data_IF_694270098025
#
_entry.id   IF_694270098025
#
_cell.length_a   1.000
_cell.length_b   1.000
_cell.length_c   1.000
_cell.angle_alpha   90.00
_cell.angle_beta   90.00
_cell.angle_gamma   90.00
#
_symmetry.space_group_name_H-M   'P 1'
#
loop_
_entity.id
_entity.type
_entity.pdbx_description
1 polymer ?
#
# COMPACT_ATOMS: atom_id res chain seq x y z
N UNK A 1 78.28 -15.63 -20.52
CA UNK A 1 76.84 -14.96 -20.24
C UNK A 1 76.29 -15.32 -21.19
N UNK A 2 76.03 -16.26 -21.87
CA UNK A 2 75.26 -16.33 -23.01
C UNK A 2 73.80 -17.07 -22.62
N UNK A 3 73.65 -17.38 -21.41
CA UNK A 3 72.01 -18.62 -21.46
C UNK A 3 71.21 -17.88 -21.39
N UNK A 4 71.11 -16.60 -21.03
CA UNK A 4 69.69 -15.41 -21.01
C UNK A 4 68.97 -15.21 -22.38
N UNK A 5 70.08 -14.76 -23.22
CA UNK A 5 69.91 -14.23 -24.74
C UNK A 5 69.00 -14.79 -25.06
N UNK A 6 69.27 -16.32 -25.36
CA UNK A 6 67.74 -17.50 -25.64
C UNK A 6 66.46 -17.24 -25.32
N UNK A 7 66.39 -16.64 -24.03
CA UNK A 7 65.06 -16.72 -22.89
C UNK A 7 64.58 -15.06 -23.72
N UNK A 8 65.36 -13.93 -23.45
CA UNK A 8 65.47 -12.65 -24.28
C UNK A 8 64.59 -12.55 -25.63
N UNK A 9 65.02 -13.22 -26.45
CA UNK A 9 65.08 -13.43 -27.78
C UNK A 9 63.36 -14.27 -28.05
N UNK A 10 63.07 -15.32 -27.33
CA UNK A 10 61.84 -16.02 -27.38
C UNK A 10 61.12 -15.13 -26.28
N UNK A 11 61.49 -14.27 -25.29
CA UNK A 11 60.33 -13.31 -25.32
C UNK A 11 59.71 -12.19 -25.57
N UNK A 12 60.79 -11.81 -26.36
CA UNK A 12 60.53 -10.43 -27.72
C UNK A 12 58.92 -10.83 -28.55
N UNK A 13 59.81 -12.62 -29.19
CA UNK A 13 59.00 -12.88 -29.66
C UNK A 13 57.31 -13.15 -29.61
N UNK A 14 57.46 -13.94 -28.51
CA UNK A 14 56.00 -13.72 -27.83
C UNK A 14 54.98 -12.71 -27.58
N UNK A 15 55.94 -11.48 -27.33
CA UNK A 15 55.55 -9.93 -27.52
C UNK A 15 55.00 -9.65 -28.53
N UNK A 16 55.97 -9.70 -29.08
CA UNK A 16 55.50 -9.25 -30.82
C UNK A 16 54.29 -9.79 -31.14
N UNK A 17 53.96 -11.36 -30.70
CA UNK A 17 52.85 -11.67 -31.32
C UNK A 17 51.83 -11.74 -30.78
N UNK A 18 51.62 -11.48 -29.77
CA UNK A 18 50.60 -11.06 -28.31
C UNK A 18 49.93 -9.66 -29.53
N UNK A 19 51.15 -8.20 -29.81
CA UNK A 19 51.04 -7.11 -30.21
C UNK A 19 49.87 -7.51 -31.63
N UNK A 20 50.70 -8.11 -32.03
CA UNK A 20 50.44 -8.44 -33.80
C UNK A 20 48.78 -8.95 -33.34
N UNK A 21 48.46 -9.82 -32.61
CA UNK A 21 47.04 -10.38 -32.29
C UNK A 21 46.16 -9.32 -31.99
N UNK A 22 46.56 -9.05 -30.93
CA UNK A 22 46.30 -7.42 -30.27
C UNK A 22 45.52 -6.29 -31.28
N UNK A 23 46.76 -6.27 -32.15
CA UNK A 23 45.95 -5.06 -33.32
C UNK A 23 45.21 -5.71 -34.45
N UNK A 24 45.65 -6.58 -35.02
CA UNK A 24 44.78 -7.38 -36.20
C UNK A 24 43.49 -8.46 -35.52
N UNK A 25 43.43 -8.53 -33.91
CA UNK A 25 42.38 -9.09 -33.35
C UNK A 25 41.66 -8.28 -33.51
N UNK A 26 40.30 -7.51 -34.08
CA UNK A 26 39.36 -6.79 -34.18
C UNK A 26 38.54 -8.17 -34.79
N UNK A 27 38.15 -9.29 -33.80
CA UNK A 27 37.50 -10.59 -34.06
C UNK A 27 35.95 -9.51 -33.02
N UNK A 28 35.37 -9.07 -33.57
CA UNK A 28 33.94 -8.66 -32.84
C UNK A 28 33.55 -10.21 -32.39
N UNK A 29 33.66 -10.57 -30.67
CA UNK A 29 33.39 -11.41 -30.71
C UNK A 29 31.88 -11.10 -30.43
N UNK A 30 30.71 -11.26 -32.02
CA UNK A 30 29.39 -11.42 -31.73
C UNK A 30 29.23 -12.71 -30.99
N UNK A 31 28.96 -12.37 -29.74
CA UNK A 31 27.97 -13.03 -28.85
C UNK A 31 26.74 -13.16 -29.56
N UNK A 32 26.54 -14.35 -30.45
CA UNK A 32 25.45 -14.20 -30.68
C UNK A 32 24.29 -15.03 -29.34
N UNK A 33 23.25 -13.44 -29.25
CA UNK A 33 22.67 -13.82 -27.94
C UNK A 33 21.16 -14.30 -28.32
N UNK A 34 21.95 -16.01 -28.22
CA UNK A 34 20.98 -16.72 -28.00
C UNK A 34 19.73 -16.42 -27.91
N UNK A 35 18.95 -15.77 -27.99
CA UNK A 35 17.26 -15.23 -27.48
C UNK A 35 16.47 -16.57 -27.46
N UNK A 36 16.22 -17.17 -26.27
CA UNK A 36 15.63 -18.50 -26.09
C UNK A 36 14.29 -17.85 -25.74
N UNK A 37 13.38 -18.30 -26.29
CA UNK A 37 12.08 -17.26 -26.07
C UNK A 37 11.55 -17.85 -24.60
N UNK A 38 12.07 -18.81 -23.63
CA UNK A 38 11.59 -18.98 -22.30
C UNK A 38 12.37 -18.20 -21.86
N UNK A 39 13.71 -18.39 -21.89
CA UNK A 39 14.65 -17.15 -21.45
C UNK A 39 13.70 -15.55 -21.32
N UNK A 40 13.77 -15.28 -22.29
CA UNK A 40 13.13 -13.83 -22.44
C UNK A 40 11.63 -13.51 -21.83
N UNK A 41 10.70 -14.45 -21.86
CA UNK A 41 9.40 -14.87 -20.76
C UNK A 41 9.88 -14.60 -19.60
N UNK A 42 10.86 -15.61 -18.71
CA UNK A 42 11.54 -15.42 -17.58
C UNK A 42 11.82 -14.45 -17.30
N UNK A 43 12.36 -13.20 -17.94
CA UNK A 43 13.48 -12.55 -17.94
C UNK A 43 12.13 -11.16 -17.67
N UNK A 44 11.05 -10.79 -18.72
CA UNK A 44 10.13 -10.14 -18.98
C UNK A 44 9.21 -10.15 -18.01
N UNK A 45 8.73 -11.50 -17.01
CA UNK A 45 8.46 -12.02 -15.80
C UNK A 45 8.98 -11.35 -14.64
N UNK A 46 10.28 -11.68 -14.20
CA UNK A 46 11.30 -10.94 -13.13
C UNK A 46 11.32 -10.07 -13.38
N UNK A 47 11.57 -9.13 -14.53
CA UNK A 47 11.70 -7.96 -14.42
C UNK A 47 10.03 -7.12 -13.61
N UNK A 48 8.77 -7.57 -14.65
CA UNK A 48 7.82 -6.85 -14.07
C UNK A 48 7.41 -7.20 -12.22
N UNK A 49 7.88 -8.09 -12.08
CA UNK A 49 7.70 -8.38 -10.37
C UNK A 49 8.82 -7.46 -9.62
N UNK A 50 9.89 -7.15 -10.24
CA UNK A 50 11.03 -5.98 -9.39
C UNK A 50 10.52 -4.87 -9.86
N UNK A 51 9.85 -4.28 -10.61
CA UNK A 51 9.06 -3.10 -10.49
C UNK A 51 8.52 -3.06 -9.88
N UNK A 52 7.24 -4.07 -9.49
CA UNK A 52 6.37 -3.91 -8.55
C UNK A 52 6.89 -3.79 -7.04
N UNK A 53 7.64 -4.56 -6.92
CA UNK A 53 8.73 -4.95 -5.31
C UNK A 53 9.06 -3.46 -5.29
N UNK A 54 9.54 -2.77 -6.22
CA UNK A 54 10.40 -1.55 -6.09
C UNK A 54 9.57 -0.43 -5.97
N UNK A 55 8.50 0.14 -6.35
CA UNK A 55 7.76 0.46 -6.11
C UNK A 55 6.60 -0.08 -4.74
N UNK A 56 6.69 -0.57 -4.03
CA UNK A 56 6.15 -0.96 -2.73
C UNK A 56 7.00 -0.75 -1.87
N UNK A 57 8.31 -0.76 -2.33
CA UNK A 57 9.27 0.61 -1.13
C UNK A 57 9.44 1.35 -0.97
N UNK A 58 8.52 2.54 -1.84
CA UNK A 58 7.96 3.57 -1.50
C UNK A 58 6.65 3.87 -0.50
N UNK A 59 5.97 2.55 -0.86
CA UNK A 59 4.27 2.91 -0.38
C UNK A 59 4.61 2.65 1.11
N UNK A 60 5.85 1.85 1.64
CA UNK A 60 5.61 1.97 3.22
C UNK A 60 5.58 3.44 4.24
N UNK A 61 5.94 3.89 2.75
CA UNK A 61 6.19 5.68 3.59
C UNK A 61 4.74 6.59 4.03
N UNK A 62 3.85 5.32 3.35
CA UNK A 62 2.47 6.27 3.49
C UNK A 62 1.72 5.20 4.13
N UNK A 63 1.48 4.36 5.01
CA UNK A 63 1.12 3.05 5.72
C UNK A 63 1.78 3.47 7.01
N UNK A 64 0.64 3.61 8.07
CA UNK A 64 0.86 4.01 9.24
C UNK A 64 0.41 2.98 9.98
N UNK A 65 1.22 1.92 10.44
CA UNK A 65 0.82 1.04 11.84
C UNK A 65 0.07 1.19 13.06
N UNK A 66 -0.86 1.07 13.38
CA UNK A 66 -1.62 1.42 14.28
C UNK A 66 -1.68 0.10 15.33
N UNK A 67 -1.06 0.55 16.88
CA UNK A 67 -1.39 -0.19 18.08
C UNK A 67 -2.78 -0.60 18.09
N UNK A 68 -2.87 -2.15 18.45
CA UNK A 68 -4.30 -2.12 18.94
C UNK A 68 -5.20 -1.54 20.35
N UNK A 69 -6.61 -1.20 19.80
CA UNK A 69 -7.16 -0.50 20.80
C UNK A 69 -7.11 -1.31 22.13
N UNK A 70 -6.51 -0.53 23.42
CA UNK A 70 -7.22 -1.72 24.83
C UNK A 70 -8.50 -1.71 25.12
N UNK A 71 -9.37 -1.49 24.10
CA UNK A 71 -10.77 -1.84 24.43
C UNK A 71 -11.36 -2.22 23.42
N UNK A 72 -11.86 -3.76 23.41
CA UNK A 72 -12.38 -4.68 22.43
C UNK A 72 -13.45 -3.41 21.61
N UNK A 73 -13.91 -3.12 20.21
CA UNK A 73 -14.96 -3.10 19.64
C UNK A 73 -16.66 -3.24 20.63
N UNK A 74 -16.79 -4.29 21.33
CA UNK A 74 -17.98 -4.47 21.28
C UNK A 74 -18.11 -3.48 22.72
N UNK A 75 -16.93 -3.40 23.55
CA UNK A 75 -16.94 -2.83 24.60
C UNK A 75 -17.07 -0.89 24.94
N UNK A 76 -16.02 -1.05 24.10
CA UNK A 76 -16.19 0.42 23.72
C UNK A 76 -17.42 0.37 22.98
N UNK A 77 -18.35 0.06 22.19
CA UNK A 77 -19.49 0.90 21.89
C UNK A 77 -20.88 0.19 22.38
N UNK A 78 -20.82 -0.62 23.34
CA UNK A 78 -21.50 -0.57 24.86
C UNK A 78 -21.55 0.45 25.89
N UNK A 79 -20.05 0.85 26.03
CA UNK A 79 -19.87 2.17 26.79
C UNK A 79 -20.66 3.04 26.80
N UNK A 80 -20.71 3.54 25.32
CA UNK A 80 -21.08 4.50 24.22
C UNK A 80 -22.67 4.64 24.04
N UNK A 81 -23.03 3.33 24.51
CA UNK A 81 -24.67 3.38 24.43
C UNK A 81 -25.23 3.71 25.76
N UNK A 82 -24.60 4.17 26.61
CA UNK A 82 -25.06 4.80 28.04
C UNK A 82 -24.74 5.94 28.12
N UNK A 83 -23.94 7.09 27.52
CA UNK A 83 -24.10 8.47 27.68
C UNK A 83 -23.80 9.20 26.53
N UNK A 84 -24.45 8.38 25.09
CA UNK A 84 -25.00 9.39 24.12
C UNK A 84 -26.55 9.20 23.63
N UNK A 85 -27.28 10.20 23.60
CA UNK A 85 -28.18 9.76 22.82
C UNK A 85 -28.65 9.50 21.60
N UNK A 86 -29.16 8.31 21.14
CA UNK A 86 -28.76 7.91 19.60
C UNK A 86 -29.32 8.78 18.96
N UNK A 87 -28.86 8.03 17.63
CA UNK A 87 -29.38 8.98 16.04
C UNK A 87 -30.41 8.31 15.37
N UNK A 88 -30.96 9.03 14.89
CA UNK A 88 -31.95 8.73 13.86
C UNK A 88 -31.57 6.68 12.76
N UNK A 89 -32.35 6.32 12.65
CA UNK A 89 -31.95 5.36 11.95
C UNK A 89 -31.65 5.63 10.37
N UNK A 90 -31.78 6.34 9.99
CA UNK A 90 -32.26 6.85 8.79
C UNK A 90 -30.96 8.08 8.47
N UNK A 91 -30.05 8.28 9.74
CA UNK A 91 -28.78 9.31 9.59
C UNK A 91 -27.93 8.79 8.60
N UNK A 92 -27.94 9.96 7.42
CA UNK A 92 -26.77 9.68 6.92
C UNK A 92 -25.62 10.12 6.76
N UNK A 93 -25.73 11.34 7.11
CA UNK A 93 -24.89 12.43 7.33
C UNK A 93 -25.04 13.63 6.22
N UNK A 94 -24.59 14.88 6.58
CA UNK A 94 -24.49 16.16 5.37
C UNK A 94 -23.93 15.40 3.63
N UNK A 95 -25.09 15.88 2.70
CA UNK A 95 -24.46 15.73 1.87
C UNK A 95 -23.52 17.05 1.54
N UNK A 96 -22.50 16.66 0.58
CA UNK A 96 -21.54 18.02 0.93
C UNK A 96 -20.11 17.60 0.22
N UNK A 97 -19.04 18.48 -0.01
CA UNK A 97 -17.95 17.97 -0.64
C UNK A 97 -17.33 17.65 0.74
N UNK A 98 -16.53 16.87 0.63
CA UNK A 98 -15.80 16.00 1.79
C UNK A 98 -13.79 16.20 1.11
N UNK A 99 -13.44 16.76 1.32
CA UNK A 99 -12.03 16.85 0.83
C UNK A 99 -11.07 16.58 1.62
N UNK A 100 -10.11 15.51 1.27
CA UNK A 100 -8.99 14.82 1.60
C UNK A 100 -8.10 15.48 1.31
N UNK A 101 -7.25 16.15 2.13
CA UNK A 101 -5.89 16.86 1.84
C UNK A 101 -4.59 15.87 1.80
N UNK A 102 -3.59 16.40 1.57
CA UNK A 102 -2.30 15.62 1.47
C UNK A 102 -2.05 15.87 2.90
N UNK A 103 -0.84 14.56 3.32
CA UNK A 103 0.01 14.73 4.44
C UNK A 103 -0.35 14.41 5.62
N UNK A 104 -2.06 14.33 5.38
CA UNK A 104 -3.19 13.95 6.56
C UNK A 104 -3.23 12.52 6.25
N UNK A 105 -3.75 11.48 7.48
CA UNK A 105 -4.69 10.35 7.18
C UNK A 105 -5.99 10.44 7.19
N UNK A 106 -6.16 9.28 6.55
CA UNK A 106 -7.78 8.98 6.48
C UNK A 106 -8.37 8.83 7.61
N UNK A 107 -7.87 8.32 8.42
CA UNK A 107 -8.77 8.21 9.95
C UNK A 107 -8.92 9.48 10.73
N UNK A 108 -7.51 10.37 10.37
CA UNK A 108 -7.58 11.82 11.06
C UNK A 108 -8.34 12.94 10.23
N UNK A 109 -8.87 12.39 8.92
CA UNK A 109 -9.70 13.44 8.09
C UNK A 109 -11.13 12.73 8.11
N UNK A 110 -11.51 11.60 8.33
CA UNK A 110 -13.08 11.22 8.60
C UNK A 110 -13.43 10.91 10.01
N UNK A 111 -12.85 11.14 11.12
CA UNK A 111 -12.48 11.51 12.33
C UNK A 111 -12.85 13.15 12.73
N UNK A 112 -12.58 14.10 11.73
CA UNK A 112 -13.08 14.91 11.88
C UNK A 112 -14.29 15.74 11.04
N UNK A 113 -15.07 14.92 9.95
CA UNK A 113 -15.82 14.92 9.92
C UNK A 113 -16.85 14.11 10.66
N UNK A 114 -16.42 13.06 11.00
CA UNK A 114 -17.25 12.35 12.45
C UNK A 114 -17.41 13.66 13.06
N UNK A 115 -16.65 13.71 13.99
CA UNK A 115 -16.86 14.91 15.18
C UNK A 115 -17.67 16.21 14.89
N UNK A 116 -17.77 16.77 13.24
CA UNK A 116 -17.88 17.88 13.11
C UNK A 116 -19.68 17.40 12.89
N UNK A 117 -20.23 16.24 12.49
CA UNK A 117 -21.37 16.02 12.48
C UNK A 117 -21.89 15.12 13.66
N UNK A 118 -21.05 15.42 14.92
CA UNK A 118 -21.58 14.93 15.90
C UNK A 118 -21.39 14.02 16.32
N UNK A 119 -20.95 12.69 15.38
CA UNK A 119 -20.79 11.26 15.51
C UNK A 119 -19.32 10.77 16.04
N UNK A 120 -18.99 9.63 16.59
CA UNK A 120 -17.88 9.30 16.83
C UNK A 120 -17.21 8.41 15.11
N UNK A 121 -16.17 7.83 15.25
CA UNK A 121 -15.45 7.36 14.29
C UNK A 121 -14.76 6.59 15.11
N UNK A 122 -14.97 5.30 15.09
CA UNK A 122 -14.15 4.03 15.81
C UNK A 122 -13.38 3.39 14.61
N UNK A 123 -12.14 3.76 14.50
CA UNK A 123 -10.98 3.32 13.58
C UNK A 123 -10.20 1.75 14.05
N UNK A 124 -10.99 0.77 13.85
CA UNK A 124 -10.94 -0.47 14.50
C UNK A 124 -10.26 -1.78 13.31
N UNK A 125 -8.71 -0.84 12.83
CA UNK A 125 -7.84 -1.10 11.86
C UNK A 125 -6.81 -1.25 12.13
N UNK A 126 -5.69 -2.33 11.76
CA UNK A 126 -4.42 -2.13 12.21
C UNK A 126 -3.33 -1.42 12.04
N UNK A 127 -3.71 -0.11 10.57
CA UNK A 127 -3.42 0.54 9.77
C UNK A 127 -3.98 2.18 9.08
N UNK A 128 -3.07 2.88 9.18
CA UNK A 128 -3.81 3.97 8.76
C UNK A 128 -2.84 4.48 7.16
N UNK A 129 -3.12 5.63 6.40
CA UNK A 129 -3.13 5.55 5.72
C UNK A 129 -2.94 7.29 5.24
N UNK A 130 -1.62 7.44 4.87
CA UNK A 130 -1.48 9.38 4.66
C UNK A 130 -1.60 9.24 3.20
N UNK A 131 -2.70 10.42 3.31
CA UNK A 131 -3.04 10.74 2.04
C UNK A 131 -1.66 11.59 0.85
N UNK A 132 -1.67 11.19 -0.25
CA UNK A 132 -0.76 11.02 -1.44
C UNK A 132 -0.63 12.04 -2.06
N UNK A 133 -1.95 12.07 -2.15
CA UNK A 133 -2.38 13.01 -3.36
C UNK A 133 -3.85 13.67 -2.97
N UNK A 134 -4.18 15.30 -2.99
CA UNK A 134 -5.26 15.40 -2.67
C UNK A 134 -6.55 15.07 -3.36
N UNK A 135 -7.47 14.70 -3.07
CA UNK A 135 -9.50 14.49 -3.78
C UNK A 135 -10.20 14.75 -2.63
N UNK A 136 -11.59 14.55 -3.42
CA UNK A 136 -12.59 15.22 -3.25
C UNK A 136 -13.93 13.78 -3.11
N UNK A 137 -14.93 13.55 -1.77
CA UNK A 137 -15.89 13.12 -2.30
C UNK A 137 -16.93 13.91 -2.04
N UNK A 138 -18.04 13.88 -3.06
CA UNK A 138 -19.30 14.90 -2.98
C UNK A 138 -20.54 13.80 -2.60
N UNK A 139 -20.79 13.24 -1.16
CA UNK A 139 -21.43 12.46 -1.04
C UNK A 139 -22.14 12.74 0.54
N UNK A 140 -22.58 12.18 1.08
CA UNK A 140 -22.96 11.83 2.76
C UNK A 140 -21.85 11.47 3.40
N UNK A 141 -21.35 11.19 4.97
CA UNK A 141 -20.45 11.07 5.76
C UNK A 141 -21.04 9.59 5.85
N UNK A 142 -21.72 8.44 5.24
CA UNK A 142 -21.82 7.25 5.69
C UNK A 142 -21.34 7.03 4.35
N UNK A 143 -21.69 7.22 3.00
CA UNK A 143 -20.95 7.36 2.02
C UNK A 143 -19.46 7.50 1.63
N UNK A 144 -19.07 8.64 2.32
CA UNK A 144 -17.90 8.92 2.26
C UNK A 144 -16.98 7.73 3.25
N UNK A 145 -17.80 7.38 4.18
CA UNK A 145 -16.54 6.70 4.92
C UNK A 145 -16.59 4.82 4.28
N UNK A 146 -17.96 4.40 3.70
CA UNK A 146 -18.14 3.43 2.72
C UNK A 146 -16.77 3.06 1.53
N UNK A 147 -16.94 4.71 0.90
CA UNK A 147 -16.22 4.02 -0.34
C UNK A 147 -14.67 4.82 0.24
N UNK A 148 -14.22 5.29 1.07
CA UNK A 148 -13.20 4.63 1.70
C UNK A 148 -12.55 3.30 2.37
N UNK A 149 -13.36 2.83 2.73
CA UNK A 149 -13.20 1.68 3.37
C UNK A 149 -12.93 0.54 1.82
N UNK A 150 -13.73 0.94 0.82
CA UNK A 150 -13.55 -0.07 -0.15
C UNK A 150 -12.62 0.18 -0.71
N UNK A 151 -12.08 1.66 -1.03
CA UNK A 151 -10.64 1.86 -1.81
C UNK A 151 -9.27 1.43 -1.18
N UNK A 152 -8.99 1.18 1.00
CA UNK A 152 -8.37 0.33 1.38
C UNK A 152 -8.89 -1.19 1.24
N UNK A 153 -9.58 -1.74 1.08
CA UNK A 153 -9.65 -3.01 1.21
C UNK A 153 -8.63 -4.01 0.93
N UNK A 154 -8.13 -3.49 -0.22
CA UNK A 154 -7.15 -5.37 -0.87
C UNK A 154 -5.70 -4.90 -0.06
N UNK A 155 -6.09 -4.12 0.93
CA UNK A 155 -4.66 -3.82 1.51
C UNK A 155 -4.73 -4.55 3.33
N UNK A 156 -6.09 -4.94 3.33
CA UNK A 156 -6.45 -6.13 4.01
C UNK A 156 -6.27 -7.38 4.31
N UNK A 157 -6.16 -7.89 5.11
CA UNK A 157 -6.32 -9.90 5.15
C UNK A 157 -7.71 -10.14 5.39
N UNK A 158 -8.68 -9.48 5.79
CA UNK A 158 -9.92 -9.58 5.84
C UNK A 158 -10.73 -8.43 4.63
N UNK A 159 -12.35 -8.54 4.52
CA UNK A 159 -13.30 -7.35 3.62
C UNK A 159 -12.84 -6.56 4.63
N UNK A 160 -12.70 -5.12 4.59
CA UNK A 160 -13.20 -4.19 5.60
C UNK A 160 -14.46 -3.51 5.20
N UNK A 161 -14.93 -3.71 6.47
CA UNK A 161 -16.75 -2.99 6.60
C UNK A 161 -16.79 -1.67 7.34
N UNK A 162 -17.73 -0.90 6.60
CA UNK A 162 -17.87 0.37 7.61
C UNK A 162 -19.73 0.03 7.85
N UNK A 163 -19.62 0.54 9.23
CA UNK A 163 -21.25 0.28 9.67
C UNK A 163 -21.41 1.75 10.10
N UNK A 164 -22.75 2.43 10.60
CA UNK A 164 -23.25 3.16 11.62
C UNK A 164 -23.99 2.20 12.27
N UNK A 165 -23.70 3.19 13.71
CA UNK A 165 -23.90 2.60 15.63
C UNK A 165 -25.04 3.54 15.54
N UNK A 166 -26.16 3.66 15.69
CA UNK A 166 -27.37 4.28 15.39
C UNK A 166 -27.31 4.85 17.21
N UNK A 167 -27.48 3.76 18.05
CA UNK A 167 -27.45 4.14 19.96
C UNK A 167 -25.90 4.47 19.80
N UNK A 168 -25.07 4.22 19.40
CA UNK A 168 -23.82 4.78 20.37
C UNK A 168 -23.59 5.71 19.21
N UNK A 169 -23.94 6.40 18.37
CA UNK A 169 -24.10 7.20 17.58
C UNK A 169 -22.70 7.36 17.42
N UNK A 170 -22.58 6.12 16.34
CA UNK A 170 -20.47 6.10 16.17
C UNK A 170 -20.84 5.32 14.90
N UNK A 171 -19.76 5.94 14.20
CA UNK A 171 -19.10 5.28 12.72
C UNK A 171 -18.15 4.01 12.97
N UNK A 172 -18.02 2.98 12.68
CA UNK A 172 -17.10 2.01 12.73
C UNK A 172 -16.69 1.28 11.00
N UNK A 173 -15.64 1.37 11.62
CA UNK A 173 -14.73 0.27 10.48
C UNK A 173 -13.91 -0.53 10.76
N UNK A 174 -13.71 -2.06 10.21
CA UNK A 174 -13.56 -2.90 10.87
C UNK A 174 -13.15 -3.98 9.92
N UNK A 175 -12.34 -4.71 9.94
CA UNK A 175 -12.35 -6.21 8.95
C UNK A 175 -12.49 -6.95 9.84
N UNK A 176 -13.21 -7.24 11.31
CA UNK A 176 -13.31 -8.66 12.20
C UNK A 176 -14.91 -7.62 12.76
N UNK A 177 -16.07 -7.58 12.32
CA UNK A 177 -17.41 -7.27 12.85
C UNK A 177 -17.54 -8.55 13.73
N UNK A 178 -17.57 -8.20 15.36
CA UNK A 178 -18.30 -9.17 16.03
C UNK A 178 -19.76 -9.39 15.88
N UNK A 179 -21.00 -10.54 16.88
CA UNK A 179 -21.77 -10.82 16.62
C UNK A 179 -22.85 -9.13 16.93
N UNK A 180 -22.13 -8.23 17.46
CA UNK A 180 -22.91 -7.13 18.39
C UNK A 180 -22.95 -6.03 17.01
N UNK A 181 -21.98 -5.89 16.90
CA UNK A 181 -21.72 -4.89 15.39
C UNK A 181 -22.99 -5.23 14.52
N UNK A 182 -22.85 -6.20 14.13
CA UNK A 182 -23.87 -6.96 13.09
C UNK A 182 -25.42 -7.47 13.25
N UNK A 183 -25.42 -7.18 14.53
CA UNK A 183 -26.60 -6.96 14.69
C UNK A 183 -27.47 -5.20 15.43
N UNK A 184 -26.35 -4.26 15.73
CA UNK A 184 -26.62 -3.29 16.29
C UNK A 184 -26.77 -2.10 15.56
N UNK A 185 -25.71 -2.40 14.28
CA UNK A 185 -25.50 -1.18 13.61
C UNK A 185 -26.12 -1.96 11.90
N UNK A 186 -26.06 -0.71 11.29
CA UNK A 186 -26.03 -0.41 9.69
C UNK A 186 -24.96 -0.71 8.84
N UNK A 187 -24.79 -2.04 8.27
CA UNK A 187 -23.83 -1.87 7.57
C UNK A 187 -23.98 -1.17 6.26
N UNK A 188 -22.93 -0.16 5.84
CA UNK A 188 -22.58 0.90 4.84
C UNK A 188 -22.67 0.00 3.26
N UNK A 189 -23.62 0.48 2.71
CA UNK A 189 -23.51 0.00 1.39
C UNK A 189 -24.12 1.29 0.30
N UNK A 190 -23.31 1.38 -0.44
CA UNK A 190 -23.53 2.44 -1.57
C UNK A 190 -24.21 3.95 -0.75
#
# INVERSE_FOLDING_TARGET
MWFWIRYILLALLLIGAAIYFLLNGTSSLNYQQTTNAAAEGLSRFYASIRDRITVNKDNDKFVIQLEKPDLSLDRALNQRSFVVEPMPLNWNGEVGPRRFQRDSTLRTVLTQYANNEGITLMWYLDKDYVIKDHFRIDSSFNSALYRVSRSINDDFSNEVYAFFCPKQRAAVITELPSEFVRSNCLKLSN
#
